data_IF_834356414803
#
_entry.id   IF_834356414803
#
_cell.length_a   1.000
_cell.length_b   1.000
_cell.length_c   1.000
_cell.angle_alpha   90.00
_cell.angle_beta   90.00
_cell.angle_gamma   90.00
#
_symmetry.space_group_name_H-M   'P 1'
#
loop_
_entity.id
_entity.type
_entity.pdbx_description
1 polymer ?
#
# COMPACT_ATOMS: atom_id res chain seq x y z
N UNK A 1 -7.43 -13.36 4.74
CA UNK A 1 -7.16 -14.45 6.32
C UNK A 1 -8.22 -14.90 6.48
N UNK A 2 -8.94 -15.75 5.19
CA UNK A 2 -9.72 -16.86 5.99
C UNK A 2 -9.42 -17.88 5.75
N UNK A 3 -9.26 -18.68 7.16
CA UNK A 3 -8.94 -19.95 7.61
C UNK A 3 -8.00 -19.94 8.70
N UNK A 4 -8.25 -18.89 10.20
CA UNK A 4 -7.81 -18.26 11.00
C UNK A 4 -9.05 -18.26 11.90
N UNK A 5 -9.20 -18.72 13.23
CA UNK A 5 -9.55 -17.87 14.14
C UNK A 5 -9.72 -16.71 14.16
N UNK A 6 -9.46 -15.61 13.67
CA UNK A 6 -8.76 -14.34 14.23
C UNK A 6 -10.05 -13.23 13.68
N UNK A 7 -10.79 -12.69 14.91
CA UNK A 7 -11.35 -11.90 14.63
C UNK A 7 -10.56 -10.21 13.97
N UNK A 8 -11.35 -9.52 12.62
CA UNK A 8 -10.98 -8.49 12.06
C UNK A 8 -11.80 -7.58 13.11
N UNK A 9 -11.27 -6.18 13.49
CA UNK A 9 -11.55 -5.10 13.99
C UNK A 9 -11.45 -4.04 12.90
N UNK A 10 -12.14 -3.02 13.07
CA UNK A 10 -11.96 -1.91 12.61
C UNK A 10 -11.31 -0.29 13.85
N UNK A 11 -10.78 0.46 13.75
CA UNK A 11 -10.03 1.19 14.62
C UNK A 11 -11.26 2.12 15.40
N UNK A 12 -12.74 2.41 14.89
CA UNK A 12 -13.90 2.34 15.61
C UNK A 12 -14.34 1.20 16.58
N UNK A 13 -13.94 0.02 15.93
CA UNK A 13 -14.70 -0.55 17.15
C UNK A 13 -13.70 -0.68 18.48
N UNK A 14 -12.77 -0.26 18.68
CA UNK A 14 -11.32 -0.32 19.64
C UNK A 14 -11.57 1.53 20.51
N UNK A 15 -12.85 2.41 19.48
CA UNK A 15 -12.63 3.81 19.70
C UNK A 15 -11.52 4.37 19.59
N UNK A 16 -11.06 4.07 18.64
CA UNK A 16 -9.80 5.32 17.70
C UNK A 16 -10.39 5.82 16.68
N UNK A 17 -10.30 7.14 17.07
CA UNK A 17 -10.82 8.64 16.43
C UNK A 17 -9.51 9.80 16.46
N UNK A 18 -8.59 9.32 16.59
CA UNK A 18 -7.72 10.42 16.11
C UNK A 18 -7.33 10.25 14.98
N UNK A 19 -6.64 11.70 14.54
CA UNK A 19 -5.92 11.69 12.90
C UNK A 19 -4.20 11.53 13.22
N UNK A 20 -3.87 10.84 12.44
CA UNK A 20 -2.73 10.19 12.10
C UNK A 20 -1.90 10.87 11.52
N UNK A 21 -0.72 11.54 11.99
CA UNK A 21 0.02 12.50 10.61
C UNK A 21 1.15 11.27 10.33
N UNK A 22 1.02 11.17 9.04
CA UNK A 22 1.64 10.78 7.93
C UNK A 22 3.09 11.47 7.81
N UNK A 23 3.97 11.64 8.57
CA UNK A 23 5.39 12.46 8.52
C UNK A 23 6.70 11.16 7.79
N UNK A 24 6.11 10.59 7.59
CA UNK A 24 7.28 9.10 6.66
C UNK A 24 7.75 10.08 5.68
N UNK A 25 8.65 9.92 4.88
CA UNK A 25 9.74 10.65 3.34
C UNK A 25 9.12 9.14 2.36
N UNK A 26 8.79 7.75 3.30
CA UNK A 26 8.64 6.61 2.81
C UNK A 26 6.98 5.65 2.81
N UNK A 27 6.86 4.63 2.12
CA UNK A 27 5.69 4.18 2.30
C UNK A 27 5.51 2.94 3.22
N UNK A 28 6.92 3.27 3.93
CA UNK A 28 7.20 1.91 5.06
C UNK A 28 7.13 2.87 5.86
N UNK A 29 8.01 4.14 6.15
CA UNK A 29 7.43 4.89 7.54
C UNK A 29 6.36 5.03 7.38
N UNK A 30 5.34 5.66 6.72
CA UNK A 30 3.98 5.94 6.73
C UNK A 30 2.98 4.67 7.40
N UNK A 31 3.35 3.49 6.59
CA UNK A 31 2.33 2.28 7.18
C UNK A 31 3.33 2.06 8.93
N UNK A 32 4.23 2.13 9.26
CA UNK A 32 4.76 1.91 10.33
C UNK A 32 4.35 2.95 11.26
N UNK A 33 4.03 4.06 10.86
CA UNK A 33 3.37 5.31 11.76
C UNK A 33 2.41 4.39 12.02
N UNK A 34 1.35 4.76 11.02
CA UNK A 34 -0.17 4.36 11.24
C UNK A 34 -0.53 3.09 12.32
N UNK A 35 0.56 2.24 11.79
CA UNK A 35 -0.09 0.90 13.25
C UNK A 35 0.98 1.12 14.70
N UNK A 36 1.77 1.87 14.19
CA UNK A 36 2.04 2.21 15.57
C UNK A 36 1.39 3.28 16.64
N UNK A 37 0.83 4.26 15.95
CA UNK A 37 -0.23 5.16 16.98
C UNK A 37 -1.19 4.25 17.38
N UNK A 38 -1.59 3.41 16.36
CA UNK A 38 -2.77 2.80 17.13
C UNK A 38 -2.73 1.50 18.11
N UNK A 39 -1.26 0.84 18.14
CA UNK A 39 -0.29 0.21 18.54
C UNK A 39 -0.25 0.82 19.89
N UNK A 40 -0.05 1.94 20.03
CA UNK A 40 0.34 2.55 21.19
C UNK A 40 -0.94 3.02 22.12
N UNK A 41 -1.94 3.45 21.03
CA UNK A 41 -3.32 3.81 21.82
C UNK A 41 -3.66 2.68 22.75
N UNK A 42 -3.91 1.26 22.07
CA UNK A 42 -4.44 0.47 22.96
C UNK A 42 -3.51 -0.07 23.67
N UNK A 43 -2.32 0.33 24.19
CA UNK A 43 -1.32 -0.04 25.26
C UNK A 43 -1.64 0.73 26.03
N UNK A 44 -1.86 2.38 25.69
CA UNK A 44 -2.32 3.38 27.00
C UNK A 44 -3.95 2.74 27.14
N UNK A 45 -4.68 3.03 26.51
CA UNK A 45 -6.61 3.48 26.75
C UNK A 45 -6.72 1.86 26.87
N UNK A 46 -6.22 0.51 26.00
CA UNK A 46 -7.37 -0.36 25.93
C UNK A 46 -6.75 -1.82 25.95
N UNK A 47 -6.53 -2.11 27.34
CA UNK A 47 -5.94 -3.17 27.97
C UNK A 47 -6.57 -4.42 27.28
N UNK A 48 -7.59 -4.46 27.19
CA UNK A 48 -8.22 -5.70 26.26
C UNK A 48 -8.27 -6.35 24.94
N UNK A 49 -7.59 -5.66 24.03
CA UNK A 49 -6.41 -5.92 23.25
C UNK A 49 -5.34 -5.99 22.79
N UNK A 50 -4.77 -5.69 24.16
CA UNK A 50 -2.85 -6.17 24.13
C UNK A 50 -2.43 -7.25 23.56
N UNK A 51 -3.24 -8.05 23.15
CA UNK A 51 -2.98 -9.40 22.41
C UNK A 51 -3.24 -9.14 20.72
N UNK A 52 -3.66 -8.28 20.19
CA UNK A 52 -4.32 -7.65 19.20
C UNK A 52 -2.88 -7.31 17.92
N UNK A 53 -2.60 -8.20 16.89
CA UNK A 53 -1.98 -7.18 15.72
C UNK A 53 -2.44 -5.70 15.24
N UNK A 54 -1.95 -4.63 15.37
CA UNK A 54 -2.30 -3.73 14.36
C UNK A 54 -1.31 -3.74 13.57
N UNK A 55 -2.75 -3.66 12.04
CA UNK A 55 -2.06 -3.34 10.50
C UNK A 55 -2.40 -2.50 10.12
N UNK A 56 -1.46 -1.60 9.30
CA UNK A 56 -1.47 -0.36 8.51
C UNK A 56 -0.78 -0.58 7.24
N UNK A 57 -1.36 -0.01 6.25
CA UNK A 57 -0.84 -0.17 5.06
C UNK A 57 -0.61 1.36 4.49
N UNK A 58 0.53 1.56 3.82
CA UNK A 58 0.75 2.86 2.77
C UNK A 58 0.99 2.54 1.21
N UNK A 59 -0.07 3.08 0.18
CA UNK A 59 -0.03 2.73 -1.22
C UNK A 59 -0.11 4.01 -1.70
N UNK A 60 1.15 3.76 -3.34
CA UNK A 60 0.92 5.20 -3.88
C UNK A 60 1.54 4.57 -5.57
N UNK A 61 1.29 5.27 -6.16
CA UNK A 61 2.29 5.42 -7.61
C UNK A 61 3.64 6.40 -7.67
N UNK A 62 4.64 5.26 -7.63
CA UNK A 62 6.08 6.03 -8.55
C UNK A 62 6.02 6.22 -9.36
N UNK A 63 6.77 7.31 -10.62
CA UNK A 63 6.88 7.54 -11.78
C UNK A 63 8.28 8.03 -11.80
N UNK A 64 9.55 7.20 -12.14
CA UNK A 64 10.96 7.29 -12.66
C UNK A 64 10.96 8.74 -13.39
N UNK A 65 10.42 8.83 -14.43
CA UNK A 65 10.37 10.24 -14.83
C UNK A 65 10.40 11.49 -14.19
N UNK A 66 9.55 11.18 -13.33
CA UNK A 66 8.95 12.33 -12.12
C UNK A 66 9.47 12.00 -10.89
N UNK A 67 10.89 11.76 -10.93
CA UNK A 67 11.36 11.42 -9.16
C UNK A 67 10.72 10.62 -8.50
N UNK A 68 9.90 9.44 -9.00
CA UNK A 68 8.70 9.07 -8.30
C UNK A 68 7.64 9.70 -7.69
N UNK A 69 7.33 10.62 -8.08
CA UNK A 69 6.55 11.68 -7.39
C UNK A 69 5.29 10.86 -8.54
N UNK A 70 3.99 10.50 -7.77
CA UNK A 70 3.51 11.41 -6.66
C UNK A 70 3.78 10.58 -5.43
N UNK A 71 4.35 9.48 -5.44
CA UNK A 71 4.81 8.82 -4.18
C UNK A 71 3.89 8.48 -3.02
N UNK A 72 4.64 8.96 -2.03
CA UNK A 72 3.67 9.14 -0.44
C UNK A 72 3.05 10.30 -0.39
N UNK A 73 2.77 10.80 -0.99
CA UNK A 73 1.87 12.24 -1.39
C UNK A 73 1.10 11.69 -2.27
N UNK A 74 0.77 10.39 -2.96
CA UNK A 74 -0.46 10.06 -4.33
C UNK A 74 -1.81 10.77 -3.88
N UNK A 75 -2.03 10.44 -2.93
CA UNK A 75 -3.59 10.91 -2.45
C UNK A 75 -3.61 12.33 -1.81
N UNK A 76 -2.71 13.09 -1.78
CA UNK A 76 -2.58 14.70 -1.19
C UNK A 76 -2.56 15.55 -2.42
N UNK A 77 -1.45 14.59 -3.52
CA UNK A 77 -1.06 15.32 -4.46
C UNK A 77 -2.03 15.50 -5.26
N UNK A 78 -3.07 15.36 -5.42
CA UNK A 78 -4.66 15.12 -6.25
C UNK A 78 -4.95 16.88 -6.40
N UNK A 79 -4.61 17.15 -5.20
CA UNK A 79 -5.30 18.42 -4.71
C UNK A 79 -6.99 18.78 -4.75
N UNK A 80 -7.16 19.76 -5.96
CA UNK A 80 -8.46 20.01 -6.25
C UNK A 80 -9.53 18.98 -8.03
N UNK A 81 -8.24 18.06 -8.38
CA UNK A 81 -8.38 17.70 -9.51
C UNK A 81 -8.93 16.34 -9.13
N UNK A 82 -9.69 15.83 -10.17
CA UNK A 82 -9.97 14.59 -10.34
C UNK A 82 -8.86 13.60 -10.54
N UNK A 83 -8.96 12.70 -10.51
CA UNK A 83 -7.77 11.23 -10.77
C UNK A 83 -7.61 11.37 -12.27
N UNK A 84 -8.62 11.75 -13.10
CA UNK A 84 -8.48 12.16 -14.74
C UNK A 84 -7.39 13.10 -15.25
N UNK A 85 -7.92 14.15 -14.03
CA UNK A 85 -6.88 15.35 -14.93
C UNK A 85 -5.99 15.10 -14.43
N UNK A 86 -5.50 14.81 -13.24
CA UNK A 86 -4.42 14.79 -12.75
C UNK A 86 -3.28 13.64 -13.24
N UNK A 87 -3.95 12.44 -13.65
CA UNK A 87 -3.57 11.68 -15.20
C UNK A 87 -2.85 12.14 -16.37
N UNK A 88 -3.91 13.05 -16.77
CA UNK A 88 -3.55 13.60 -18.53
C UNK A 88 -2.38 14.95 -17.79
N UNK A 89 -1.83 15.42 -17.19
CA UNK A 89 -1.01 16.33 -16.64
C UNK A 89 0.60 15.67 -16.61
N UNK A 90 0.33 14.63 -15.98
CA UNK A 90 1.33 13.44 -15.70
C UNK A 90 1.71 12.95 -17.27
N UNK A 91 0.41 12.78 -18.45
CA UNK A 91 1.27 12.14 -19.40
C UNK A 91 1.50 13.16 -20.21
N UNK A 92 1.31 14.81 -20.10
CA UNK A 92 1.12 15.63 -21.09
C UNK A 92 2.80 16.48 -20.13
N UNK A 93 3.33 15.91 -19.21
CA UNK A 93 4.34 16.33 -18.84
C UNK A 93 5.80 15.31 -19.13
N UNK A 94 5.29 14.82 -19.29
CA UNK A 94 6.40 13.26 -19.78
C UNK A 94 5.83 12.69 -21.35
N UNK A 95 5.31 13.28 -22.48
CA UNK A 95 5.43 12.92 -23.41
C UNK A 95 6.53 13.15 -24.60
N UNK A 96 7.39 13.69 -23.66
CA UNK A 96 8.68 13.66 -24.79
C UNK A 96 9.51 12.44 -24.08
N UNK A 97 9.27 12.03 -23.18
CA UNK A 97 10.17 11.19 -22.40
C UNK A 97 10.06 9.62 -23.49
N UNK A 98 11.63 9.16 -23.47
CA UNK A 98 11.70 7.71 -24.28
C UNK A 98 10.77 6.58 -23.76
N UNK A 99 10.17 6.10 -24.20
CA UNK A 99 8.99 4.83 -23.72
C UNK A 99 9.86 3.84 -22.57
N UNK A 100 11.12 3.25 -22.67
CA UNK A 100 12.24 2.85 -22.10
C UNK A 100 12.17 3.63 -20.33
N UNK A 101 11.74 4.99 -20.55
CA UNK A 101 11.77 5.89 -19.12
C UNK A 101 10.36 5.99 -18.83
N UNK A 102 9.47 5.76 -19.33
CA UNK A 102 8.18 5.81 -18.87
C UNK A 102 7.60 4.61 -17.55
N UNK A 103 8.73 4.34 -17.07
CA UNK A 103 8.41 3.36 -16.02
C UNK A 103 7.58 3.97 -14.83
N UNK A 104 6.97 3.11 -14.11
CA UNK A 104 6.43 3.30 -13.26
C UNK A 104 6.13 2.44 -11.93
N UNK A 105 5.71 1.89 -11.11
CA UNK A 105 4.86 1.09 -9.74
C UNK A 105 4.44 1.65 -9.12
N UNK A 106 3.12 0.96 -8.55
CA UNK A 106 2.18 0.62 -7.37
C UNK A 106 3.15 0.05 -6.52
N UNK A 107 3.37 1.02 -5.57
CA UNK A 107 3.62 0.41 -4.27
C UNK A 107 2.44 -0.11 -3.15
N UNK A 108 2.79 -0.81 -2.51
CA UNK A 108 2.05 -1.19 -1.17
C UNK A 108 3.01 -1.61 0.01
N UNK A 109 3.27 -0.74 0.82
CA UNK A 109 4.01 -1.13 2.42
C UNK A 109 2.49 -1.76 3.58
N UNK A 110 2.94 -2.71 3.67
CA UNK A 110 2.01 -2.86 5.14
C UNK A 110 2.78 -2.94 6.48
N UNK A 111 2.83 -2.49 7.50
CA UNK A 111 3.05 -2.65 8.67
C UNK A 111 2.18 -3.28 9.71
N UNK A 112 2.93 -4.00 10.52
CA UNK A 112 2.41 -5.03 12.10
C UNK A 112 2.91 -4.31 13.05
N UNK A 113 2.23 -4.40 13.83
CA UNK A 113 2.81 -3.56 15.22
C UNK A 113 1.81 -4.65 16.59
N UNK A 114 2.46 -4.69 17.39
CA UNK A 114 2.19 -5.19 18.43
C UNK A 114 1.85 -3.70 19.52
N UNK A 115 0.69 -3.87 20.44
CA UNK A 115 1.15 -3.23 21.34
C UNK A 115 1.86 -3.52 22.83
N UNK A 116 2.36 -1.81 23.08
CA UNK A 116 3.90 -2.26 24.04
C UNK A 116 4.94 -2.82 23.24
N UNK A 117 5.41 -2.89 22.23
CA UNK A 117 6.30 -3.41 21.65
C UNK A 117 6.98 -2.19 20.96
N UNK A 118 8.02 -1.54 20.72
CA UNK A 118 8.68 -0.37 19.63
C UNK A 118 8.90 -0.81 18.28
N UNK A 119 9.08 -1.80 17.88
CA UNK A 119 9.53 -2.49 16.42
C UNK A 119 8.01 -2.98 15.85
N UNK A 120 7.88 -2.64 14.55
CA UNK A 120 6.99 -2.94 14.08
C UNK A 120 7.29 -3.65 12.59
N UNK A 121 6.99 -4.83 12.17
CA UNK A 121 7.64 -5.54 11.05
C UNK A 121 6.97 -4.70 9.63
N UNK A 122 7.65 -5.05 8.67
CA UNK A 122 6.88 -4.42 7.58
C UNK A 122 7.27 -5.09 6.60
N UNK A 123 6.47 -4.89 5.26
CA UNK A 123 6.71 -5.78 3.96
C UNK A 123 6.35 -4.62 2.83
N UNK A 124 7.23 -4.79 1.63
CA UNK A 124 6.83 -3.74 0.63
C UNK A 124 6.84 -4.71 -0.54
N UNK A 125 5.75 -4.09 -1.33
CA UNK A 125 5.63 -5.29 -2.83
C UNK A 125 5.13 -3.83 -3.91
N UNK A 126 5.25 -4.53 -4.96
CA UNK A 126 5.29 -3.54 -6.09
C UNK A 126 4.68 -4.61 -7.38
N UNK A 127 4.05 -3.74 -8.18
CA UNK A 127 3.54 -3.81 -9.04
C UNK A 127 4.44 -2.95 -10.58
N UNK A 128 5.43 -3.79 -11.21
CA UNK A 128 6.19 -2.65 -12.27
C UNK A 128 4.98 -2.58 -13.25
N UNK A 129 5.00 -1.22 -14.03
CA UNK A 129 4.25 -1.28 -15.14
C UNK A 129 5.20 0.10 -16.09
N UNK A 130 4.07 1.28 -16.73
CA UNK A 130 4.33 1.83 -17.33
C UNK A 130 3.91 2.71 -17.67
N UNK A 131 3.50 4.56 -17.62
CA UNK A 131 2.99 5.37 -18.01
C UNK A 131 2.36 5.16 -19.21
N UNK A 132 0.88 5.12 -19.32
CA UNK A 132 0.66 5.00 -20.80
C UNK A 132 0.72 6.48 -21.80
N UNK A 133 0.61 6.46 -22.76
CA UNK A 133 0.36 7.66 -23.46
C UNK A 133 -1.19 8.23 -23.46
N UNK A 134 -2.32 7.01 -23.28
CA UNK A 134 -3.96 7.71 -23.27
C UNK A 134 -4.16 7.19 -22.14
N UNK A 135 -5.53 7.35 -21.42
CA UNK A 135 -6.00 6.82 -20.63
C UNK A 135 -7.22 6.10 -20.74
N UNK A 136 -7.30 4.55 -20.17
CA UNK A 136 -8.40 3.59 -20.98
C UNK A 136 -8.66 2.87 -19.66
N UNK A 137 -9.65 2.42 -20.18
CA UNK A 137 -10.13 1.50 -19.09
C UNK A 137 -10.69 2.01 -18.30
N UNK A 138 -11.96 1.32 -17.37
CA UNK A 138 -13.02 2.09 -16.26
C UNK A 138 -13.13 0.82 -15.23
N UNK A 139 -12.42 -0.26 -15.16
CA UNK A 139 -11.94 -1.08 -13.78
C UNK A 139 -11.16 0.01 -13.13
N UNK A 140 -10.96 -0.58 -11.87
CA UNK A 140 -10.57 -0.29 -10.88
C UNK A 140 -10.58 1.41 -9.81
N UNK A 141 -9.74 1.79 -9.91
CA UNK A 141 -9.51 3.25 -9.07
C UNK A 141 -8.21 4.35 -9.26
N UNK A 142 -8.47 5.16 -9.01
CA UNK A 142 -7.12 6.00 -8.83
C UNK A 142 -6.69 5.90 -9.94
N UNK A 143 -5.17 6.07 -9.99
CA UNK A 143 -4.51 6.05 -11.05
C UNK A 143 -4.28 4.22 -12.25
N UNK A 144 -5.57 3.74 -12.37
CA UNK A 144 -5.53 2.02 -12.53
C UNK A 144 -5.60 2.32 -14.16
N UNK A 145 -6.37 3.60 -14.77
CA UNK A 145 -6.48 4.07 -15.95
C UNK A 145 -5.27 4.34 -17.06
N UNK A 146 -3.99 4.70 -16.38
CA UNK A 146 -3.12 4.95 -17.41
C UNK A 146 -1.67 3.70 -16.90
N UNK A 147 -2.04 3.11 -16.13
CA UNK A 147 -1.14 2.52 -15.57
C UNK A 147 -0.99 0.90 -16.25
N UNK A 148 -0.38 1.08 -17.24
CA UNK A 148 -0.28 -0.10 -18.38
C UNK A 148 0.97 -0.82 -18.19
N UNK A 149 0.61 -2.58 -18.26
CA UNK A 149 1.24 -3.36 -17.95
C UNK A 149 1.44 -3.99 -19.10
N UNK A 150 3.40 -4.07 -19.69
CA UNK A 150 3.27 -4.27 -20.47
C UNK A 150 3.13 -6.04 -20.97
N UNK A 151 3.11 -7.00 -19.86
CA UNK A 151 3.09 -7.97 -19.90
C UNK A 151 1.54 -8.92 -20.28
N UNK A 152 0.79 -7.62 -20.10
CA UNK A 152 -0.61 -7.95 -20.67
C UNK A 152 -1.22 -7.03 -21.70
N UNK A 153 -0.45 -6.42 -22.06
CA UNK A 153 -0.47 -5.76 -23.03
C UNK A 153 -1.77 -4.31 -22.95
N UNK A 154 -2.06 -3.99 -21.57
CA UNK A 154 -3.22 -2.99 -21.64
C UNK A 154 -3.06 -2.05 -20.47
N UNK A 155 -3.89 -1.37 -19.89
CA UNK A 155 -3.88 -0.88 -18.44
C UNK A 155 -4.41 -1.59 -17.41
N UNK A 156 -4.20 -1.33 -16.25
CA UNK A 156 -4.85 -1.80 -15.14
C UNK A 156 -6.33 -1.58 -14.78
N UNK A 157 -6.93 -0.65 -15.41
CA UNK A 157 -8.80 -0.47 -15.33
C UNK A 157 -9.10 -1.22 -16.50
N UNK A 158 -8.27 -1.79 -17.68
CA UNK A 158 -9.07 -2.48 -18.91
C UNK A 158 -8.80 -4.32 -18.52
N UNK A 159 -8.05 -4.50 -17.14
CA UNK A 159 -7.54 -5.89 -16.92
C UNK A 159 -9.49 -6.50 -16.18
N UNK A 160 -8.71 -7.69 -16.85
CA UNK A 160 -10.13 -8.52 -15.74
C UNK A 160 -10.17 -8.62 -14.18
N UNK A 161 -10.73 -9.05 -13.14
CA UNK A 161 -10.28 -9.10 -12.03
C UNK A 161 -9.59 -10.32 -11.62
N UNK A 162 -9.64 -11.33 -12.48
CA UNK A 162 -8.85 -12.80 -12.33
C UNK A 162 -7.06 -12.17 -12.79
N UNK A 163 -7.12 -11.43 -13.45
CA UNK A 163 -5.35 -10.56 -14.71
C UNK A 163 -5.06 -10.27 -13.10
N UNK A 164 -5.75 -8.75 -12.24
CA UNK A 164 -5.38 -8.28 -11.69
C UNK A 164 -4.96 -8.59 -10.01
N UNK A 165 -6.00 -9.66 -10.14
CA UNK A 165 -5.55 -10.81 -8.72
C UNK A 165 -4.30 -11.53 -8.73
N UNK A 166 -3.39 -11.62 -10.16
CA UNK A 166 -2.29 -12.03 -10.77
C UNK A 166 -1.27 -11.67 -10.11
N UNK A 167 -1.28 -10.13 -10.12
CA UNK A 167 -0.03 -8.93 -10.02
C UNK A 167 -0.37 -8.20 -9.14
N UNK A 168 -1.61 -7.84 -8.12
CA UNK A 168 -1.79 -6.86 -7.21
C UNK A 168 -0.72 -6.84 -6.14
N UNK A 169 0.01 -5.53 -6.13
CA UNK A 169 0.36 -5.55 -5.10
C UNK A 169 0.09 -5.70 -3.74
N UNK A 170 -1.01 -4.88 -3.40
CA UNK A 170 -1.71 -5.19 -2.05
C UNK A 170 -2.25 -6.67 -1.96
N UNK A 171 -2.25 -7.46 -2.57
CA UNK A 171 -2.53 -8.94 -2.67
C UNK A 171 -1.31 -9.93 -2.07
N UNK A 172 -0.14 -9.33 -3.02
CA UNK A 172 1.55 -9.84 -2.91
C UNK A 172 1.57 -9.51 -1.13
N UNK A 173 1.39 -8.12 -0.88
CA UNK A 173 1.94 -7.47 0.73
C UNK A 173 1.13 -8.62 1.67
N UNK A 174 -0.31 -8.84 1.93
CA UNK A 174 -0.94 -9.29 2.24
C UNK A 174 -0.12 -10.80 2.52
N UNK A 175 -0.19 -11.81 1.48
CA UNK A 175 0.69 -12.66 1.67
C UNK A 175 2.11 -12.93 2.04
N UNK A 176 3.21 -11.61 2.29
CA UNK A 176 4.35 -11.35 2.15
C UNK A 176 3.99 -11.51 4.16
N UNK A 177 3.26 -10.36 4.28
CA UNK A 177 2.65 -10.05 5.48
C UNK A 177 2.23 -11.06 6.21
N UNK A 178 1.21 -12.21 5.84
CA UNK A 178 0.71 -13.22 6.57
C UNK A 178 1.84 -14.53 6.56
N UNK A 179 2.94 -14.34 5.90
CA UNK A 179 3.63 -15.05 5.66
C UNK A 179 4.83 -14.75 6.80
N UNK A 180 5.48 -14.01 7.01
CA UNK A 180 5.86 -12.76 8.30
C UNK A 180 5.39 -13.51 9.94
N UNK A 181 3.56 -13.20 9.87
CA UNK A 181 3.33 -13.21 11.09
C UNK A 181 3.08 -14.92 11.35
N UNK A 182 3.05 -15.36 10.51
CA UNK A 182 2.66 -17.40 11.10
C UNK A 182 4.40 -18.19 11.07
N UNK A 183 5.37 -17.04 10.50
CA UNK A 183 6.09 -18.00 10.35
C UNK A 183 7.46 -17.84 11.84
N UNK A 184 6.64 -17.78 12.79
CA UNK A 184 7.56 -17.86 13.99
C UNK A 184 7.59 -19.47 14.28
N UNK A 185 9.85 -19.85 14.43
CA UNK A 185 9.66 -21.33 15.14
C UNK A 185 10.16 -21.32 16.51
N UNK A 186 9.66 -22.20 17.00
CA UNK A 186 10.23 -22.63 18.67
C UNK A 186 11.39 -22.92 18.91
N UNK A 187 12.11 -22.40 19.52
CA UNK A 187 13.40 -22.69 20.05
C UNK A 187 13.77 -23.20 21.50
N UNK A 188 13.15 -24.38 21.60
CA UNK A 188 13.17 -25.34 23.11
C UNK A 188 14.23 -24.97 23.67
N UNK A 189 14.83 -24.40 24.51
CA UNK A 189 16.40 -24.58 25.53
C UNK A 189 15.96 -25.61 26.33
N UNK A 190 16.41 -26.85 25.83
CA UNK A 190 16.81 -28.16 26.81
C UNK A 190 18.44 -27.56 27.57
N UNK A 191 18.30 -27.91 28.37
CA UNK A 191 19.41 -27.93 29.52
C UNK A 191 20.43 -29.00 29.11
#
# INVERSE_FOLDING_TARGET
>A
MQGTDTQILQMKDIGFDEDIDETGTTFTENAAIKAKAVADYIADKKKDFMDAIVMADDSGLEIDALGKMPGVQSHRWLGDRTYTQAMQDIIDEIKDVPEEKRTARFVCSIAAALPGKEDAITVLETVEGMVAHEIAGENGFGYDPFFYVPEFGCTTAQMTSEQKNQISHRGKAVRAMRDKLVGLKMIELSK
#
